data_IF_926764130849
#
_entry.id   IF_926764130849
#
_cell.length_a   1.000
_cell.length_b   1.000
_cell.length_c   1.000
_cell.angle_alpha   90.00
_cell.angle_beta   90.00
_cell.angle_gamma   90.00
#
_symmetry.space_group_name_H-M   'P 1'
#
loop_
_entity.id
_entity.type
_entity.pdbx_description
1 polymer ?
#
# COMPACT_ATOMS: atom_id res chain seq x y z
N UNK A 1 -27.78 31.58 -10.86
CA UNK A 1 -27.14 31.12 -11.38
C UNK A 1 -26.69 29.72 -9.84
N UNK A 2 -26.86 28.15 -10.28
CA UNK A 2 -26.27 27.50 -8.79
C UNK A 2 -25.13 27.43 -9.02
N UNK A 3 -23.86 27.79 -7.89
CA UNK A 3 -22.70 27.69 -7.68
C UNK A 3 -22.44 26.10 -7.62
N UNK A 4 -21.70 25.80 -8.83
CA UNK A 4 -21.48 24.52 -8.96
C UNK A 4 -20.03 24.24 -8.01
N UNK A 5 -20.53 23.72 -7.01
CA UNK A 5 -18.71 23.49 -5.89
C UNK A 5 -17.95 22.73 -6.37
N UNK A 6 -16.98 23.45 -7.15
CA UNK A 6 -15.91 22.36 -7.41
C UNK A 6 -15.37 21.36 -6.65
N UNK A 7 -15.54 20.19 -6.84
CA UNK A 7 -14.98 19.45 -6.14
C UNK A 7 -13.29 19.29 -6.00
N UNK A 8 -12.77 20.04 -4.92
CA UNK A 8 -11.20 19.54 -4.69
C UNK A 8 -10.68 18.14 -5.03
N UNK A 9 -9.83 18.03 -5.91
CA UNK A 9 -8.79 16.99 -6.22
C UNK A 9 -8.72 15.98 -4.72
N UNK A 10 -8.55 16.19 -4.22
CA UNK A 10 -8.48 15.57 -2.63
C UNK A 10 -9.87 14.73 -2.29
N UNK A 11 -11.06 15.05 -2.95
CA UNK A 11 -12.27 14.94 -2.25
C UNK A 11 -12.24 13.67 -3.38
N UNK A 12 -12.03 14.45 -4.53
CA UNK A 12 -12.75 13.38 -5.55
C UNK A 12 -12.19 12.37 -5.22
N UNK A 13 -10.68 12.07 -5.18
CA UNK A 13 -9.89 10.70 -5.08
C UNK A 13 -10.14 10.18 -3.42
N UNK A 14 -10.83 10.59 -2.41
CA UNK A 14 -11.03 10.49 -1.68
C UNK A 14 -12.92 9.63 -1.92
N UNK A 15 -13.44 10.06 -2.48
CA UNK A 15 -14.53 9.62 -2.98
C UNK A 15 -14.66 8.33 -4.01
N UNK A 16 -13.61 8.35 -5.05
CA UNK A 16 -13.56 6.96 -5.68
C UNK A 16 -12.83 6.40 -5.25
N UNK A 17 -11.83 6.25 -3.91
CA UNK A 17 -11.60 5.19 -2.87
C UNK A 17 -12.54 4.40 -1.97
N UNK A 18 -13.20 4.80 -1.31
CA UNK A 18 -14.56 5.05 -1.11
C UNK A 18 -15.43 4.40 -1.72
N UNK A 19 -15.54 4.53 -3.37
CA UNK A 19 -16.33 3.97 -3.98
C UNK A 19 -16.27 2.46 -4.11
N UNK A 20 -15.04 2.67 -4.82
CA UNK A 20 -14.30 1.18 -4.59
C UNK A 20 -14.02 0.08 -3.74
N UNK A 21 -13.80 0.50 -2.41
CA UNK A 21 -13.95 -0.30 -0.58
C UNK A 21 -15.74 -0.58 -0.94
N UNK A 22 -16.74 0.58 -0.93
CA UNK A 22 -17.64 0.37 -0.80
C UNK A 22 -18.48 -1.02 -2.07
N UNK A 23 -18.39 -0.56 -3.13
CA UNK A 23 -18.51 -1.68 -3.94
C UNK A 23 -17.72 -3.21 -4.01
N UNK A 24 -16.91 -3.07 -3.57
CA UNK A 24 -16.25 -4.53 -2.75
C UNK A 24 -16.72 -5.27 -2.07
N UNK A 25 -17.37 -4.61 -1.01
CA UNK A 25 -17.71 -5.70 0.17
C UNK A 25 -19.09 -6.37 -0.46
N UNK A 26 -19.88 -6.02 -0.77
CA UNK A 26 -20.67 -7.40 -1.33
C UNK A 26 -20.17 -8.82 -2.07
N UNK A 27 -18.90 -8.17 -2.76
CA UNK A 27 -18.36 -9.33 -3.83
C UNK A 27 -17.32 -10.03 -2.65
N UNK A 28 -17.05 -9.28 -1.50
CA UNK A 28 -16.30 -10.11 -0.89
C UNK A 28 -17.07 -10.65 0.15
N UNK A 29 -18.16 -10.45 1.39
CA UNK A 29 -19.09 -11.43 1.94
C UNK A 29 -19.66 -11.96 1.08
N UNK A 30 -19.89 -11.61 -0.15
CA UNK A 30 -20.57 -13.21 -1.13
C UNK A 30 -19.67 -14.25 -1.60
N UNK A 31 -18.53 -13.77 -1.72
CA UNK A 31 -17.62 -15.11 -2.32
C UNK A 31 -17.39 -16.35 -1.62
N UNK A 32 -17.67 -16.35 -0.43
CA UNK A 32 -17.65 -17.59 0.35
C UNK A 32 -19.35 -18.58 0.71
N UNK A 33 -20.05 -17.95 -0.19
CA UNK A 33 -21.55 -18.11 0.04
C UNK A 33 -22.02 -19.28 -0.89
N UNK A 34 -21.66 -19.91 -1.79
CA UNK A 34 -21.75 -21.48 -2.69
C UNK A 34 -21.22 -22.08 -2.15
N UNK A 35 -19.53 -21.93 -0.76
CA UNK A 35 -19.41 -23.19 -0.35
C UNK A 35 -19.75 -23.83 0.11
N UNK A 36 -20.94 -22.74 1.23
CA UNK A 36 -22.05 -23.60 2.22
C UNK A 36 -23.57 -23.72 1.45
N UNK A 37 -23.32 -22.80 0.28
CA UNK A 37 -25.28 -22.97 0.09
C UNK A 37 -25.05 -23.30 -1.45
N UNK A 38 -24.88 -24.01 -2.09
CA UNK A 38 -24.72 -24.56 -3.95
C UNK A 38 -25.24 -24.12 -4.62
N UNK A 39 -26.58 -22.93 -4.38
CA UNK A 39 -27.64 -22.17 -5.11
C UNK A 39 -27.24 -20.78 -4.57
N UNK A 40 -26.54 -20.48 -3.86
CA UNK A 40 -26.28 -19.13 -3.32
C UNK A 40 -25.62 -18.03 -4.65
N UNK A 41 -25.55 -16.92 -4.87
CA UNK A 41 -25.34 -16.12 -6.39
C UNK A 41 -23.46 -16.05 -6.09
N UNK A 42 -23.39 -16.24 -6.95
CA UNK A 42 -21.81 -16.12 -7.21
C UNK A 42 -21.04 -14.62 -8.26
N UNK A 43 -21.35 -13.72 -7.19
CA UNK A 43 -21.60 -12.05 -7.25
C UNK A 43 -20.49 -11.86 -8.40
N UNK A 44 -19.23 -12.12 -7.68
CA UNK A 44 -17.58 -12.00 -8.40
C UNK A 44 -17.53 -12.65 -9.55
N UNK A 45 -17.76 -13.74 -9.66
CA UNK A 45 -17.92 -14.47 -10.86
C UNK A 45 -18.58 -14.50 -12.04
N UNK A 46 -19.74 -13.78 -11.65
CA UNK A 46 -20.94 -13.35 -12.46
C UNK A 46 -20.69 -11.90 -12.98
N UNK A 47 -20.27 -11.09 -12.11
CA UNK A 47 -19.43 -9.85 -12.92
C UNK A 47 -18.25 -9.93 -13.39
N UNK A 48 -17.40 -10.74 -13.39
CA UNK A 48 -16.39 -11.10 -14.23
C UNK A 48 -16.52 -12.11 -15.54
N UNK A 49 -17.85 -12.63 -15.13
CA UNK A 49 -18.49 -13.60 -16.75
C UNK A 49 -18.91 -12.29 -17.79
N UNK A 50 -19.94 -11.69 -16.75
CA UNK A 50 -19.89 -10.81 -17.69
C UNK A 50 -19.13 -9.50 -18.45
N UNK A 51 -18.21 -9.48 -18.08
CA UNK A 51 -17.39 -8.50 -18.65
C UNK A 51 -16.26 -8.86 -19.36
N UNK A 52 -15.59 -10.13 -18.98
CA UNK A 52 -14.57 -10.91 -19.50
C UNK A 52 -14.66 -12.03 -20.19
N UNK A 53 -15.95 -12.46 -19.89
CA UNK A 53 -16.77 -13.92 -20.43
C UNK A 53 -16.29 -15.28 -19.33
N UNK A 54 -17.30 -16.15 -19.60
CA UNK A 54 -16.85 -17.66 -18.63
C UNK A 54 -15.61 -18.15 -18.95
N UNK A 55 -15.42 -18.35 -19.71
CA UNK A 55 -14.03 -19.10 -19.92
C UNK A 55 -12.79 -18.33 -19.06
N UNK A 56 -12.83 -16.74 -19.17
CA UNK A 56 -11.98 -16.66 -18.46
C UNK A 56 -12.01 -16.19 -16.84
N UNK A 57 -13.25 -16.13 -16.74
CA UNK A 57 -13.45 -16.03 -15.29
C UNK A 57 -13.65 -17.66 -14.34
N UNK A 58 -14.16 -18.30 -14.55
CA UNK A 58 -14.34 -19.80 -14.16
C UNK A 58 -13.64 -21.03 -14.90
N UNK A 59 -12.97 -20.61 -15.90
CA UNK A 59 -12.27 -21.82 -16.30
C UNK A 59 -10.88 -21.89 -16.41
N UNK A 60 -10.43 -22.54 -17.12
CA UNK A 60 -8.71 -22.91 -16.75
C UNK A 60 -8.40 -22.05 -16.65
N UNK A 61 -7.29 -21.82 -15.87
CA UNK A 61 -6.17 -20.64 -14.86
C UNK A 61 -7.07 -19.49 -14.26
N UNK A 62 -8.45 -20.16 -14.15
CA UNK A 62 -9.13 -19.31 -13.00
C UNK A 62 -8.63 -19.00 -11.55
N UNK A 63 -9.21 -18.46 -10.72
CA UNK A 63 -8.92 -19.06 -9.25
C UNK A 63 -10.18 -20.27 -9.03
N UNK A 64 -11.16 -19.98 -9.36
CA UNK A 64 -12.66 -21.41 -9.17
C UNK A 64 -11.62 -22.85 -9.18
N UNK A 65 -11.26 -22.68 -11.19
CA UNK A 65 -10.60 -23.86 -11.11
C UNK A 65 -9.32 -24.17 -10.23
N UNK A 66 -8.48 -23.41 -9.40
CA UNK A 66 -7.41 -24.28 -9.27
C UNK A 66 -7.31 -23.91 -6.93
N UNK A 67 -8.54 -23.02 -7.03
CA UNK A 67 -8.52 -22.93 -5.57
C UNK A 67 -9.76 -23.70 -5.03
N UNK A 68 -11.07 -24.04 -5.89
CA UNK A 68 -12.49 -24.25 -5.46
C UNK A 68 -12.18 -25.14 -3.66
N UNK A 69 -11.13 -26.94 -4.29
CA UNK A 69 -11.34 -27.57 -3.67
C UNK A 69 -10.63 -26.82 -1.77
N UNK A 70 -9.40 -26.16 -1.98
CA UNK A 70 -8.82 -25.66 -0.91
C UNK A 70 -9.71 -25.22 -0.23
N UNK A 71 -10.51 -24.08 -0.88
CA UNK A 71 -11.41 -23.07 -0.39
C UNK A 71 -12.99 -23.95 0.37
N UNK A 72 -13.24 -24.64 -0.08
CA UNK A 72 -14.38 -25.74 0.26
C UNK A 72 -13.59 -26.53 1.69
N UNK A 73 -12.63 -27.15 1.72
CA UNK A 73 -11.78 -27.48 2.73
C UNK A 73 -11.57 -26.65 4.68
N UNK A 74 -11.28 -25.26 3.72
CA UNK A 74 -11.20 -23.73 4.74
C UNK A 74 -12.16 -23.16 4.80
N UNK A 75 -13.45 -23.57 4.11
CA UNK A 75 -15.09 -22.45 3.92
C UNK A 75 -14.78 -21.85 5.31
N UNK A 76 -14.69 -21.96 6.14
CA UNK A 76 -14.88 -21.69 7.92
C UNK A 76 -14.17 -19.93 7.87
N UNK A 77 -13.03 -20.60 7.76
CA UNK A 77 -11.84 -19.24 7.88
C UNK A 77 -11.68 -18.49 6.71
N UNK A 78 -11.66 -19.14 5.54
CA UNK A 78 -12.02 -17.81 4.35
C UNK A 78 -13.10 -17.17 4.66
N UNK A 79 -14.01 -17.95 5.04
CA UNK A 79 -15.70 -17.23 5.34
C UNK A 79 -15.38 -15.74 6.29
N UNK A 80 -14.79 -16.51 7.25
CA UNK A 80 -14.56 -14.85 8.25
C UNK A 80 -13.55 -14.39 7.77
N UNK A 81 -12.05 -14.66 7.54
CA UNK A 81 -11.45 -13.68 7.10
C UNK A 81 -12.08 -12.73 5.58
N UNK A 82 -12.78 -13.17 4.80
CA UNK A 82 -13.54 -12.31 3.57
C UNK A 82 -14.48 -11.12 4.15
N UNK A 83 -15.61 -12.17 5.32
CA UNK A 83 -16.52 -11.27 5.66
C UNK A 83 -15.67 -9.97 6.81
N UNK A 84 -15.08 -10.53 7.79
CA UNK A 84 -14.74 -9.23 8.27
C UNK A 84 -13.70 -8.59 8.36
N UNK A 85 -12.99 -8.87 6.98
CA UNK A 85 -12.04 -7.83 6.23
C UNK A 85 -12.87 -6.93 5.48
N UNK A 86 -13.71 -7.44 4.82
CA UNK A 86 -15.00 -6.14 3.59
C UNK A 86 -15.72 -5.48 5.42
N UNK A 87 -16.11 -5.94 6.04
CA UNK A 87 -16.28 -5.45 6.91
C UNK A 87 -15.60 -3.84 7.48
N UNK A 88 -14.35 -4.59 8.15
CA UNK A 88 -12.92 -3.97 8.56
C UNK A 88 -13.11 -2.99 7.50
N UNK A 89 -12.67 -3.38 6.21
CA UNK A 89 -12.70 -1.65 5.39
C UNK A 89 -13.60 -0.98 4.93
N UNK A 90 -14.76 -1.29 5.28
CA UNK A 90 -15.92 -0.46 4.94
C UNK A 90 -16.06 0.77 6.37
N UNK A 91 -15.82 0.20 7.54
CA UNK A 91 -15.19 0.85 8.60
C UNK A 91 -14.11 1.77 8.58
N UNK A 92 -13.34 1.34 7.84
CA UNK A 92 -11.86 2.22 7.42
C UNK A 92 -12.24 3.48 6.80
N UNK A 93 -13.11 3.47 5.50
CA UNK A 93 -13.77 4.61 5.38
C UNK A 93 -14.10 5.80 6.02
N UNK A 94 -14.60 5.38 6.91
CA UNK A 94 -15.08 6.43 7.92
C UNK A 94 -13.47 6.98 9.17
N UNK A 95 -12.96 6.42 9.33
CA UNK A 95 -11.82 6.60 10.01
C UNK A 95 -11.11 8.01 8.99
N UNK A 96 -10.79 8.29 8.25
CA UNK A 96 -10.27 9.76 7.71
C UNK A 96 -11.21 10.90 7.61
N UNK A 97 -12.47 10.79 8.06
CA UNK A 97 -13.41 11.83 8.41
C UNK A 97 -12.88 12.89 9.28
N UNK A 98 -12.67 13.90 8.77
CA UNK A 98 -12.04 15.01 9.89
C UNK A 98 -13.62 15.40 10.80
N UNK A 99 -14.80 15.10 10.06
CA UNK A 99 -15.91 15.80 10.60
C UNK A 99 -16.44 14.52 11.85
N UNK A 100 -16.50 13.30 11.64
CA UNK A 100 -16.90 12.38 12.43
C UNK A 100 -15.63 12.29 14.10
N UNK A 101 -14.30 12.56 13.34
CA UNK A 101 -13.12 12.99 14.84
C UNK A 101 -13.52 14.03 15.40
N UNK A 102 -14.05 14.88 14.89
CA UNK A 102 -13.96 16.58 15.79
C UNK A 102 -15.24 16.36 16.62
N UNK A 103 -16.59 15.89 15.88
CA UNK A 103 -17.76 16.22 16.05
C UNK A 103 -18.36 14.91 17.20
N UNK A 104 -17.79 13.51 17.08
CA UNK A 104 -18.09 12.90 17.59
C UNK A 104 -17.04 11.79 17.81
N UNK A 105 -16.08 12.37 18.95
CA UNK A 105 -14.73 11.70 19.27
C UNK A 105 -15.18 10.38 20.06
N UNK A 106 -16.19 10.03 20.20
CA UNK A 106 -16.51 8.64 20.85
C UNK A 106 -16.54 7.68 20.18
N UNK A 107 -17.83 8.06 18.93
CA UNK A 107 -18.12 7.50 18.15
C UNK A 107 -16.79 6.76 17.36
N UNK A 108 -16.10 7.78 16.84
CA UNK A 108 -14.65 7.53 16.03
C UNK A 108 -13.67 6.55 17.15
N UNK A 109 -13.26 6.34 18.13
CA UNK A 109 -12.80 5.42 18.72
C UNK A 109 -13.45 4.09 18.66
N UNK A 110 -14.73 3.83 18.94
CA UNK A 110 -15.57 2.89 19.05
C UNK A 110 -15.25 2.16 17.72
N UNK A 111 -15.35 2.78 16.53
CA UNK A 111 -15.62 2.32 15.45
C UNK A 111 -14.19 1.61 15.04
N UNK A 112 -13.04 2.72 15.29
CA UNK A 112 -11.62 2.27 14.94
C UNK A 112 -11.19 1.53 15.99
N UNK A 113 -11.68 0.97 17.43
CA UNK A 113 -11.86 -0.62 17.77
C UNK A 113 -12.16 -1.95 17.26
N UNK A 114 -13.51 -1.10 16.85
CA UNK A 114 -14.13 -2.43 16.35
C UNK A 114 -13.26 -2.77 14.71
N UNK A 115 -13.43 -2.00 14.31
CA UNK A 115 -11.70 -1.73 13.10
C UNK A 115 -10.87 -2.69 13.45
N UNK A 116 -10.07 -2.11 14.30
CA UNK A 116 -8.90 -3.01 14.59
C UNK A 116 -9.53 -4.50 15.00
N UNK A 117 -10.16 -4.62 16.10
CA UNK A 117 -10.43 -6.13 15.93
C UNK A 117 -11.26 -7.27 14.76
N UNK A 118 -11.90 -6.67 14.12
CA UNK A 118 -12.36 -6.92 13.10
C UNK A 118 -11.06 -7.75 11.90
N UNK A 119 -10.40 -6.40 11.54
CA UNK A 119 -8.82 -6.32 10.70
C UNK A 119 -8.20 -7.33 11.31
N UNK A 120 -8.15 -7.74 12.61
CA UNK A 120 -7.06 -8.70 13.27
C UNK A 120 -7.38 -9.89 12.95
N UNK A 121 -8.68 -10.31 13.59
CA UNK A 121 -9.61 -11.89 13.38
C UNK A 121 -9.29 -11.98 11.58
N UNK A 122 -9.65 -11.16 11.00
CA UNK A 122 -9.89 -11.33 9.43
C UNK A 122 -8.35 -11.86 9.36
N UNK A 123 -7.02 -11.01 9.70
CA UNK A 123 -6.10 -11.14 9.06
C UNK A 123 -5.07 -12.60 9.85
N UNK A 124 -5.60 -12.93 10.99
CA UNK A 124 -5.48 -14.30 11.82
C UNK A 124 -5.66 -14.70 11.10
N UNK A 125 -7.23 -15.12 10.53
CA UNK A 125 -7.71 -16.45 10.06
C UNK A 125 -7.06 -16.27 8.30
N UNK A 126 -6.76 -15.24 7.84
CA UNK A 126 -5.43 -15.42 6.56
C UNK A 126 -4.61 -16.29 6.69
N UNK A 127 -3.68 -15.69 7.90
CA UNK A 127 -2.59 -16.59 8.16
C UNK A 127 -2.99 -18.10 8.04
N UNK A 128 -4.03 -18.13 9.34
CA UNK A 128 -4.23 -19.82 9.06
C UNK A 128 -4.56 -20.56 8.26
N UNK A 129 -5.35 -19.97 7.28
CA UNK A 129 -5.49 -20.21 6.07
C UNK A 129 -3.90 -20.64 4.96
N UNK A 130 -2.76 -19.70 5.00
CA UNK A 130 -2.15 -19.72 4.04
C UNK A 130 -1.13 -20.82 5.08
N UNK A 131 -1.04 -21.10 6.36
CA UNK A 131 -0.74 -22.22 6.83
C UNK A 131 -0.94 -23.32 6.40
N UNK A 132 -2.02 -23.83 6.21
CA UNK A 132 -3.09 -24.95 6.29
C UNK A 132 -3.50 -25.46 5.11
N UNK A 133 -3.31 -24.45 3.91
CA UNK A 133 -3.78 -24.85 2.72
C UNK A 133 -2.45 -25.07 1.50
N UNK A 134 -1.91 -25.78 0.36
CA UNK A 134 -0.92 -25.69 -0.46
C UNK A 134 -0.69 -24.21 -0.74
N UNK A 135 0.66 -23.98 -1.86
CA UNK A 135 0.30 -22.93 -2.76
C UNK A 135 -0.33 -23.52 -3.44
N UNK A 136 -0.62 -22.57 -4.39
CA UNK A 136 -1.23 -22.59 -6.14
C UNK A 136 -0.23 -23.64 -7.08
N UNK A 137 -0.45 -24.37 -7.45
CA UNK A 137 0.11 -24.90 -8.79
C UNK A 137 -0.04 -24.37 -9.98
N UNK A 138 0.85 -23.11 -10.13
CA UNK A 138 0.58 -22.38 -10.70
C UNK A 138 2.08 -21.51 -10.71
N UNK A 139 2.61 -20.98 -11.82
CA UNK A 139 4.32 -19.87 -11.75
C UNK A 139 3.83 -19.29 -11.26
N UNK A 140 2.51 -18.23 -10.93
CA UNK A 140 2.34 -17.83 -9.91
C UNK A 140 2.35 -17.77 -8.73
N UNK A 141 1.94 -18.68 -7.91
CA UNK A 141 1.33 -19.49 -6.74
C UNK A 141 2.34 -19.03 -5.44
N UNK A 142 3.67 -19.70 -5.83
CA UNK A 142 4.74 -19.52 -4.73
C UNK A 142 4.50 -17.55 -4.66
N UNK A 143 5.24 -16.92 -5.22
CA UNK A 143 5.39 -15.30 -4.93
C UNK A 143 4.30 -15.09 -4.75
N UNK A 144 2.84 -15.19 -4.95
CA UNK A 144 2.01 -14.73 -4.35
C UNK A 144 1.38 -15.39 -3.31
N UNK A 145 1.34 -16.10 -2.61
CA UNK A 145 1.70 -16.69 -0.84
C UNK A 145 2.63 -15.89 -0.45
N UNK A 146 3.47 -15.42 -0.75
CA UNK A 146 4.43 -14.65 0.12
C UNK A 146 3.99 -13.66 -0.04
N UNK A 147 3.72 -12.74 -0.73
CA UNK A 147 3.20 -11.61 -1.27
C UNK A 147 1.77 -11.53 -0.22
N UNK A 148 0.97 -12.57 -0.01
CA UNK A 148 -0.13 -12.69 1.25
C UNK A 148 0.03 -12.59 2.06
N UNK A 149 1.45 -13.49 2.81
CA UNK A 149 2.00 -13.65 3.99
C UNK A 149 2.60 -12.10 4.35
N UNK A 150 3.42 -11.13 3.64
CA UNK A 150 3.68 -9.93 3.27
C UNK A 150 2.42 -8.75 3.82
N UNK A 151 1.70 -9.29 3.25
CA UNK A 151 0.33 -8.18 3.35
C UNK A 151 -0.57 -8.28 4.84
N UNK A 152 -0.42 -9.67 5.27
CA UNK A 152 -1.34 -10.26 6.34
C UNK A 152 -0.46 -9.47 8.08
N UNK A 153 1.02 -9.59 7.54
CA UNK A 153 1.98 -8.93 8.58
C UNK A 153 1.57 -7.78 8.70
N UNK A 154 2.02 -7.45 7.05
CA UNK A 154 2.34 -5.36 7.49
C UNK A 154 1.01 -5.07 7.17
N UNK A 155 0.11 -5.73 6.92
CA UNK A 155 -1.25 -4.92 7.50
C UNK A 155 -1.83 -5.22 9.14
N UNK A 156 -1.33 -6.24 9.85
CA UNK A 156 -1.79 -6.56 11.17
C UNK A 156 -0.32 -5.37 12.37
N UNK A 157 0.65 -5.47 11.11
CA UNK A 157 2.13 -4.70 12.01
C UNK A 157 1.71 -3.41 12.01
N UNK A 158 1.25 -2.14 10.71
CA UNK A 158 1.02 -0.85 11.08
C UNK A 158 0.00 -0.92 11.91
N UNK A 159 -1.45 -1.31 11.65
CA UNK A 159 -2.41 -1.11 12.23
C UNK A 159 -2.44 -1.26 13.80
N UNK A 160 -1.07 -2.42 14.49
CA UNK A 160 -1.19 -2.30 15.75
C UNK A 160 -0.06 -1.16 16.08
N UNK A 161 0.92 -0.89 15.34
CA UNK A 161 1.76 0.29 15.67
C UNK A 161 1.13 1.29 15.76
N UNK A 162 -0.18 1.43 14.71
CA UNK A 162 -0.83 2.51 15.13
C UNK A 162 -0.93 2.69 16.28
N UNK A 163 -1.90 1.74 16.49
CA UNK A 163 -2.69 1.60 18.15
C UNK A 163 -1.35 2.16 19.56
N UNK A 164 -0.38 1.50 19.14
CA UNK A 164 0.67 1.59 19.74
C UNK A 164 1.12 2.99 19.91
N UNK A 165 1.01 4.27 18.95
CA UNK A 165 1.33 4.95 18.58
C UNK A 165 0.52 5.89 19.53
N UNK A 166 -0.89 5.78 19.16
CA UNK A 166 -1.69 6.79 19.96
C UNK A 166 -1.65 6.50 21.63
N UNK A 167 -1.65 5.46 21.97
CA UNK A 167 -1.39 4.89 23.21
C UNK A 167 -0.49 5.71 23.67
N UNK A 168 0.50 6.02 23.08
CA UNK A 168 1.96 6.92 23.59
C UNK A 168 1.95 8.52 23.25
N UNK A 169 0.50 9.02 22.84
CA UNK A 169 -0.09 10.10 22.43
C UNK A 169 0.73 10.61 21.01
N UNK A 170 1.10 10.28 19.90
CA UNK A 170 1.65 10.41 19.19
C UNK A 170 0.72 9.90 18.11
N UNK A 171 -0.21 11.14 18.09
CA UNK A 171 -1.37 11.55 16.66
C UNK A 171 -0.51 11.64 15.25
N UNK A 172 0.45 11.88 15.24
CA UNK A 172 1.32 11.86 13.72
C UNK A 172 1.60 10.19 13.31
N UNK A 173 2.18 9.77 14.41
CA UNK A 173 3.02 8.23 13.94
C UNK A 173 1.23 7.12 13.75
N UNK A 174 0.51 7.98 14.72
CA UNK A 174 -0.56 6.96 14.53
C UNK A 174 -1.21 7.11 13.16
N UNK A 175 -1.90 8.04 12.60
CA UNK A 175 -2.31 9.00 11.32
C UNK A 175 -1.64 8.00 10.10
N UNK A 176 -0.48 8.42 10.13
CA UNK A 176 0.86 7.61 9.21
C UNK A 176 -0.03 6.12 8.80
N UNK A 177 0.52 5.25 9.74
CA UNK A 177 0.85 3.53 10.30
C UNK A 177 -0.72 3.66 9.79
N UNK A 178 -1.93 4.37 10.47
CA UNK A 178 -3.43 4.21 10.13
C UNK A 178 -3.70 4.09 8.67
N UNK A 179 -3.14 4.91 7.99
CA UNK A 179 -3.39 5.55 6.51
C UNK A 179 -2.40 4.03 5.81
N UNK A 180 -1.05 3.69 6.41
CA UNK A 180 -0.73 2.45 5.68
C UNK A 180 -1.00 1.24 5.57
N UNK A 181 -1.74 0.56 6.82
CA UNK A 181 -2.26 -0.51 7.13
C UNK A 181 -4.03 -0.30 6.35
N UNK A 182 -4.49 1.00 6.01
CA UNK A 182 -5.96 0.76 5.09
C UNK A 182 -5.14 0.39 3.48
N UNK A 183 -4.19 1.23 3.20
CA UNK A 183 -3.50 1.18 1.81
C UNK A 183 -3.23 -0.21 1.33
N UNK A 184 -2.77 -0.78 2.60
CA UNK A 184 -2.73 -2.42 2.37
C UNK A 184 -3.79 -2.62 2.52
N UNK A 185 -5.14 -3.05 2.97
CA UNK A 185 -5.92 -3.65 2.88
C UNK A 185 -6.71 -2.90 1.59
N UNK A 186 -6.91 -2.05 1.40
CA UNK A 186 -7.40 -1.91 0.18
C UNK A 186 -6.54 -2.82 -1.34
N UNK A 187 -5.72 -3.03 -0.78
CA UNK A 187 -4.78 -4.26 -2.01
C UNK A 187 -6.06 -5.04 -2.64
N UNK A 188 -6.91 -5.42 -1.68
CA UNK A 188 -7.74 -6.57 -2.54
C UNK A 188 -8.42 -6.00 -2.81
N UNK A 189 -9.67 -4.62 -3.01
CA UNK A 189 -10.57 -4.34 -4.32
C UNK A 189 -10.12 -4.12 -5.16
N UNK A 190 -8.35 -3.49 -5.03
CA UNK A 190 -8.21 -2.87 -6.22
C UNK A 190 -7.61 -4.21 -7.01
N UNK A 191 -6.98 -5.27 -6.42
CA UNK A 191 -7.23 -6.17 -7.32
C UNK A 191 -7.68 -6.26 -7.88
N UNK A 192 -8.81 -6.68 -8.14
CA UNK A 192 -10.05 -6.61 -8.69
C UNK A 192 -10.32 -5.75 -9.93
N UNK A 193 -10.24 -4.67 -9.52
CA UNK A 193 -10.80 -3.56 -10.57
C UNK A 193 -9.68 -3.78 -11.54
N UNK A 194 -7.90 -4.46 -10.99
CA UNK A 194 -7.10 -4.89 -12.16
C UNK A 194 -7.96 -5.88 -13.03
N UNK A 195 -7.36 -6.95 -12.39
CA UNK A 195 -8.03 -8.24 -13.30
C UNK A 195 -9.30 -8.46 -13.61
N UNK A 196 -10.23 -7.45 -12.88
CA UNK A 196 -11.80 -7.44 -14.04
C UNK A 196 -11.87 -6.66 -14.71
N UNK A 197 -11.87 -5.50 -14.16
CA UNK A 197 -12.08 -4.14 -14.86
C UNK A 197 -11.12 -3.16 -15.82
N UNK A 198 -9.64 -3.88 -15.90
CA UNK A 198 -8.77 -3.48 -16.85
C UNK A 198 -8.66 -4.61 -17.94
N UNK A 199 -8.94 -5.70 -17.53
CA UNK A 199 -8.54 -7.01 -18.06
C UNK A 199 -9.01 -6.64 -19.82
N UNK A 200 -10.37 -5.80 -20.13
CA UNK A 200 -10.26 -5.61 -21.45
C UNK A 200 -9.37 -4.77 -21.91
N UNK A 201 -8.82 -4.09 -21.46
CA UNK A 201 -8.17 -3.04 -22.41
C UNK A 201 -6.27 -3.26 -22.38
N UNK A 202 -5.95 -4.31 -21.40
CA UNK A 202 -5.09 -4.87 -21.20
C UNK A 202 -5.29 -6.52 -20.71
N UNK A 203 -5.11 -6.81 -22.13
CA UNK A 203 -5.85 -8.45 -21.99
C UNK A 203 -4.20 -9.07 -21.79
N UNK A 204 -4.60 -9.92 -20.44
CA UNK A 204 -3.68 -11.23 -20.54
C UNK A 204 -4.52 -12.48 -20.55
N UNK A 205 -3.55 -13.09 -20.94
CA UNK A 205 -3.31 -15.05 -21.56
C UNK A 205 -4.94 -15.47 -20.56
N UNK A 206 -4.72 -15.79 -19.06
CA UNK A 206 -5.62 -15.87 -17.91
C UNK A 206 -5.53 -15.79 -16.76
N UNK A 207 -6.28 -15.52 -16.01
CA UNK A 207 -6.92 -14.62 -14.75
C UNK A 207 -6.07 -14.60 -13.68
N UNK A 208 -4.78 -15.71 -13.66
CA UNK A 208 -3.82 -16.22 -12.69
C UNK A 208 -2.70 -15.33 -13.02
N UNK A 209 -2.52 -15.03 -14.56
CA UNK A 209 -1.66 -14.46 -14.59
C UNK A 209 -2.19 -12.92 -14.94
N UNK A 210 -3.44 -12.57 -14.90
CA UNK A 210 -3.70 -11.01 -15.02
C UNK A 210 -3.25 -10.85 -13.13
N UNK A 211 -3.79 -11.33 -12.15
CA UNK A 211 -3.87 -11.56 -10.94
C UNK A 211 -2.72 -11.47 -10.53
N UNK A 212 -1.38 -12.01 -10.80
CA UNK A 212 -0.25 -12.32 -11.02
C UNK A 212 0.17 -10.49 -11.20
N UNK A 213 0.08 -10.08 -12.47
CA UNK A 213 0.69 -8.91 -12.55
C UNK A 213 0.45 -7.93 -12.04
N UNK A 214 -0.87 -7.57 -11.66
CA UNK A 214 -1.55 -6.80 -10.94
C UNK A 214 -0.90 -6.65 -9.55
N UNK A 215 -0.82 -7.75 -8.89
CA UNK A 215 0.01 -7.59 -7.32
C UNK A 215 0.74 -7.58 -7.49
N UNK A 216 2.04 -7.56 -8.60
CA UNK A 216 3.26 -6.91 -8.63
C UNK A 216 3.23 -5.07 -9.19
N UNK A 217 2.11 -4.87 -9.86
CA UNK A 217 1.97 -3.19 -9.67
C UNK A 217 1.29 -2.62 -8.02
N UNK A 218 0.33 -3.79 -7.56
CA UNK A 218 0.19 -3.64 -6.35
C UNK A 218 1.29 -3.31 -5.03
N UNK A 219 2.48 -4.48 -5.59
CA UNK A 219 3.72 -4.17 -4.62
C UNK A 219 4.43 -3.08 -4.81
N UNK A 220 4.44 -2.20 -5.84
CA UNK A 220 5.22 -0.98 -5.33
C UNK A 220 3.83 0.36 -5.13
N UNK A 221 2.33 0.11 -6.26
CA UNK A 221 1.72 1.29 -5.83
C UNK A 221 0.98 1.47 -4.24
N UNK A 222 0.48 0.51 -3.89
CA UNK A 222 0.29 0.88 -2.32
C UNK A 222 1.04 1.08 -1.47
N UNK A 223 2.07 0.71 -0.86
CA UNK A 223 2.95 1.03 0.05
C UNK A 223 3.51 2.83 -0.08
N UNK A 224 3.45 2.97 -2.41
CA UNK A 224 3.99 4.02 -2.29
C UNK A 224 2.71 5.31 -2.19
N UNK A 225 1.57 4.88 -2.40
CA UNK A 225 0.08 5.47 -2.35
C UNK A 225 0.12 5.96 -0.77
N UNK A 226 0.04 5.07 0.18
CA UNK A 226 -0.05 5.56 1.64
C UNK A 226 1.22 6.85 1.92
N UNK A 227 2.34 6.23 1.26
CA UNK A 227 3.59 7.30 1.98
C UNK A 227 3.37 8.53 1.20
N UNK A 228 3.15 8.49 -0.22
CA UNK A 228 2.75 9.90 -0.68
C UNK A 228 1.53 11.00 -0.29
N UNK A 229 0.34 10.19 0.31
CA UNK A 229 -0.45 10.22 0.61
C UNK A 229 -0.19 11.38 1.90
N UNK A 230 0.97 10.31 2.61
CA UNK A 230 1.63 10.77 4.41
C UNK A 230 1.96 12.74 3.87
N UNK A 231 2.96 12.75 2.78
CA UNK A 231 4.05 13.69 2.56
C UNK A 231 2.91 14.83 2.02
N UNK A 232 1.90 14.40 1.31
CA UNK A 232 1.23 15.66 0.92
C UNK A 232 -0.29 15.96 1.98
N UNK A 233 -0.18 15.24 2.99
CA UNK A 233 -1.11 15.63 3.53
C UNK A 233 -0.80 16.09 5.11
N UNK A 234 0.55 15.84 5.32
CA UNK A 234 0.75 16.27 6.79
C UNK A 234 1.89 17.68 6.74
N UNK A 235 1.19 18.32 7.39
CA UNK A 235 2.15 19.77 7.57
C UNK A 235 3.70 20.20 7.49
N UNK A 236 3.93 20.92 7.22
CA UNK A 236 5.43 21.24 7.25
C UNK A 236 5.32 22.65 8.67
N UNK A 237 6.00 22.18 9.64
CA UNK A 237 6.11 24.04 10.25
C UNK A 237 7.64 24.67 9.81
N UNK A 238 6.94 25.68 9.15
CA UNK A 238 7.54 27.21 8.76
C UNK A 238 9.47 27.40 9.33
N UNK A 239 9.17 26.46 11.00
CA UNK A 239 10.69 27.40 11.53
C UNK A 239 11.40 26.82 11.28
N UNK A 240 11.87 25.46 10.25
CA UNK A 240 12.76 24.70 10.46
C UNK A 240 13.59 24.64 8.88
N UNK A 241 14.67 25.92 8.69
CA UNK A 241 15.36 26.49 7.45
C UNK A 241 16.35 24.49 6.93
N UNK A 242 15.60 24.27 6.12
CA UNK A 242 16.54 22.64 5.82
C UNK A 242 16.68 23.17 4.15
N UNK A 243 18.34 22.75 4.08
CA UNK A 243 18.75 23.52 2.66
C UNK A 243 18.45 22.43 1.83
N UNK A 244 18.27 22.68 0.76
CA UNK A 244 17.79 21.86 -0.44
C UNK A 244 19.08 21.38 -1.47
N UNK A 245 19.15 19.64 -1.20
CA UNK A 245 20.29 19.09 -1.96
C UNK A 245 21.00 19.46 -3.11
N UNK A 246 21.90 19.35 -3.23
CA UNK A 246 22.41 19.18 -4.89
C UNK A 246 21.89 18.37 -5.78
N UNK A 247 21.92 19.05 -7.47
CA UNK A 247 21.07 18.02 -8.06
C UNK A 247 21.82 16.73 -8.09
N UNK A 248 23.22 16.75 -8.40
CA UNK A 248 23.88 15.76 -8.20
C UNK A 248 23.40 14.21 -7.28
N UNK A 249 22.83 14.69 -6.38
CA UNK A 249 22.14 14.17 -5.37
C UNK A 249 20.73 13.03 -6.25
N UNK A 250 19.84 14.08 -7.10
CA UNK A 250 18.81 13.33 -7.70
C UNK A 250 19.72 12.66 -8.90
N UNK A 251 20.87 13.09 -9.94
CA UNK A 251 21.02 12.20 -10.43
C UNK A 251 21.82 10.66 -9.85
N UNK A 252 22.38 10.93 -8.54
CA UNK A 252 22.67 9.02 -8.15
C UNK A 252 20.93 8.35 -7.85
N UNK A 253 20.35 9.00 -7.33
CA UNK A 253 19.07 8.38 -7.15
C UNK A 253 18.55 7.67 -8.18
N UNK A 254 18.49 8.57 -9.32
CA UNK A 254 17.98 8.07 -10.60
C UNK A 254 18.21 6.94 -11.47
N UNK A 255 20.44 7.25 -10.68
CA UNK A 255 21.08 6.18 -11.41
C UNK A 255 21.00 4.82 -10.58
N UNK A 256 20.78 4.69 -9.30
CA UNK A 256 20.19 3.33 -8.69
C UNK A 256 19.04 2.84 -9.30
N UNK A 257 17.89 3.74 -9.71
CA UNK A 257 16.67 3.20 -10.14
C UNK A 257 16.76 2.56 -11.60
N UNK A 258 17.79 2.97 -12.35
CA UNK A 258 18.21 2.56 -13.56
C UNK A 258 18.58 1.58 -13.78
N UNK A 259 20.32 1.03 -12.99
CA UNK A 259 20.70 -0.21 -12.92
C UNK A 259 19.81 -1.03 -12.31
N UNK A 260 19.53 -0.38 -10.78
CA UNK A 260 18.32 -1.52 -10.64
C UNK A 260 16.95 -2.31 -11.46
N UNK A 261 16.15 -0.87 -12.20
CA UNK A 261 15.42 -1.54 -13.49
C UNK A 261 16.19 -2.81 -14.36
N UNK A 262 17.33 -1.94 -15.14
CA UNK A 262 18.26 -2.68 -15.85
C UNK A 262 18.58 -4.51 -15.26
N UNK A 263 18.99 -4.53 -14.18
CA UNK A 263 19.43 -5.52 -13.58
C UNK A 263 18.33 -6.38 -13.90
N UNK A 264 16.53 -6.28 -12.91
CA UNK A 264 15.64 -6.68 -12.83
C UNK A 264 15.01 -7.91 -13.86
N UNK A 265 15.14 -6.72 -15.20
CA UNK A 265 14.81 -6.84 -16.30
C UNK A 265 15.72 -7.65 -16.83
N UNK A 266 16.93 -7.60 -16.70
CA UNK A 266 17.79 -9.01 -17.44
C UNK A 266 17.85 -9.93 -16.91
N UNK A 267 17.32 -10.10 -15.18
CA UNK A 267 16.76 -11.35 -14.43
C UNK A 267 15.54 -11.85 -15.36
N UNK A 268 14.70 -10.99 -15.73
CA UNK A 268 13.09 -11.43 -16.09
C UNK A 268 13.28 -12.03 -17.77
N UNK A 269 14.64 -11.11 -18.28
CA UNK A 269 14.52 -11.63 -19.44
C UNK A 269 15.16 -13.23 -20.05
N UNK A 270 15.45 -14.17 -18.69
CA UNK A 270 16.02 -15.08 -18.64
C UNK A 270 15.17 -15.95 -18.32
N UNK A 271 13.57 -15.74 -18.16
CA UNK A 271 12.56 -16.39 -18.06
C UNK A 271 12.05 -17.71 -18.70
N UNK A 272 11.82 -19.00 -18.40
CA UNK A 272 11.45 -19.68 -19.59
C UNK A 272 10.43 -19.10 -20.54
N UNK A 273 10.36 -19.37 -21.87
CA UNK A 273 9.21 -18.78 -22.44
C UNK A 273 7.84 -19.22 -22.36
N UNK A 274 7.28 -20.08 -21.46
CA UNK A 274 6.11 -20.43 -20.65
C UNK A 274 5.72 -19.38 -19.67
N UNK A 275 6.37 -17.99 -19.41
CA UNK A 275 6.30 -17.03 -18.52
C UNK A 275 6.78 -15.80 -19.15
N UNK A 276 5.20 -15.22 -19.48
CA UNK A 276 5.36 -13.70 -20.02
C UNK A 276 6.31 -12.54 -19.89
N UNK A 277 7.34 -12.44 -20.57
CA UNK A 277 8.36 -11.53 -20.33
C UNK A 277 8.35 -10.16 -19.92
N UNK A 278 6.49 -9.84 -20.08
CA UNK A 278 6.28 -8.44 -19.65
C UNK A 278 5.91 -8.34 -18.14
N UNK A 279 6.12 -9.39 -17.27
CA UNK A 279 5.80 -9.36 -15.83
C UNK A 279 7.21 -8.00 -15.59
N UNK A 280 8.13 -8.16 -15.98
CA UNK A 280 9.11 -7.51 -15.20
C UNK A 280 8.63 -5.70 -15.48
N UNK A 281 7.79 -5.63 -16.40
CA UNK A 281 7.01 -4.05 -17.13
C UNK A 281 5.90 -4.05 -15.93
N UNK A 282 5.50 -4.74 -15.15
CA UNK A 282 4.65 -4.06 -14.13
C UNK A 282 5.21 -4.32 -12.81
N UNK A 283 6.25 -4.65 -12.60
CA UNK A 283 7.46 -3.82 -11.72
C UNK A 283 7.92 -2.42 -11.91
N UNK A 284 8.48 -2.15 -13.25
CA UNK A 284 9.19 -1.05 -13.43
C UNK A 284 8.50 -0.05 -13.86
N UNK A 285 7.49 -0.18 -14.67
CA UNK A 285 6.76 0.93 -15.04
C UNK A 285 5.71 1.30 -13.78
N UNK A 286 5.17 1.08 -12.86
CA UNK A 286 4.91 1.66 -11.35
C UNK A 286 5.97 2.33 -10.97
N UNK A 287 7.24 1.72 -10.65
CA UNK A 287 8.27 2.44 -9.94
C UNK A 287 8.39 3.80 -10.30
N UNK A 288 8.87 3.71 -11.95
CA UNK A 288 9.17 5.02 -12.51
C UNK A 288 8.00 5.65 -12.58
N UNK A 289 6.29 5.78 -12.69
CA UNK A 289 5.38 6.35 -12.09
C UNK A 289 5.80 7.22 -10.97
N UNK A 290 5.87 6.51 -9.76
CA UNK A 290 6.14 6.69 -8.58
C UNK A 290 7.56 7.77 -8.38
N UNK A 291 8.50 7.36 -9.26
CA UNK A 291 9.77 8.35 -9.26
C UNK A 291 9.48 9.50 -10.01
N UNK A 292 8.12 9.36 -10.84
CA UNK A 292 8.39 10.98 -11.64
C UNK A 292 7.11 12.17 -10.68
N UNK A 293 6.47 11.41 -9.97
CA UNK A 293 5.34 12.15 -8.82
C UNK A 293 6.35 12.26 -7.75
N UNK A 294 7.03 11.83 -7.59
CA UNK A 294 8.20 11.92 -6.16
C UNK A 294 9.03 13.34 -6.51
N UNK A 295 9.89 13.14 -8.09
CA UNK A 295 10.44 14.32 -8.76
C UNK A 295 9.36 15.25 -9.08
N UNK A 296 8.72 15.14 -9.29
CA UNK A 296 7.55 16.23 -9.21
C UNK A 296 7.13 17.39 -7.95
N UNK A 297 7.12 16.29 -6.97
CA UNK A 297 7.28 16.78 -5.27
C UNK A 297 8.20 17.44 -5.19
N UNK A 298 9.43 17.14 -5.39
CA UNK A 298 10.59 17.97 -4.85
C UNK A 298 10.36 19.04 -6.05
N UNK A 299 10.16 19.57 -7.10
CA UNK A 299 10.59 20.38 -8.03
C UNK A 299 9.25 21.58 -7.66
N UNK A 300 8.29 20.95 -6.88
CA UNK A 300 7.26 22.16 -6.60
C UNK A 300 7.49 22.26 -5.22
N UNK A 301 8.32 21.66 -4.53
CA UNK A 301 9.15 21.83 -2.65
C UNK A 301 9.98 22.66 -3.07
N UNK A 302 10.86 22.85 -3.90
CA UNK A 302 12.23 24.10 -4.64
C UNK A 302 11.69 24.70 -5.10
N UNK A 303 10.26 25.28 -5.84
CA UNK A 303 9.72 26.17 -6.52
C UNK A 303 9.12 26.81 -5.44
N UNK A 304 9.05 26.54 -4.18
CA UNK A 304 8.27 27.18 -2.87
C UNK A 304 9.15 27.66 -1.90
N UNK A 305 10.55 27.10 -1.87
CA UNK A 305 11.33 27.28 -0.84
C UNK A 305 11.16 25.83 -0.20
N UNK A 306 10.44 25.17 0.16
CA UNK A 306 10.26 24.44 1.45
C UNK A 306 11.20 23.18 1.06
N UNK A 307 12.52 23.41 2.16
CA UNK A 307 13.51 22.60 1.92
C UNK A 307 13.23 21.07 2.82
N UNK A 308 12.16 21.36 4.19
CA UNK A 308 11.65 20.55 4.60
C UNK A 308 10.79 19.46 3.59
N UNK A 309 9.69 19.75 2.73
CA UNK A 309 8.82 19.24 2.09
C UNK A 309 9.69 18.68 0.84
N UNK A 310 10.88 19.49 0.03
CA UNK A 310 11.70 18.42 -0.76
C UNK A 310 12.70 17.42 0.20
N UNK A 311 13.08 17.37 1.33
CA UNK A 311 13.44 16.41 2.15
C UNK A 311 13.10 14.94 2.49
N UNK A 312 11.51 15.30 2.91
CA UNK A 312 10.73 14.39 2.72
C UNK A 312 10.45 13.88 1.12
N UNK A 313 10.34 14.46 0.24
CA UNK A 313 9.95 13.92 -1.01
C UNK A 313 11.31 13.03 -1.78
N UNK A 314 12.24 13.74 -1.08
CA UNK A 314 13.80 13.17 -1.80
C UNK A 314 14.15 11.72 -1.03
N UNK A 315 13.67 11.47 0.42
CA UNK A 315 13.58 10.22 0.89
C UNK A 315 12.87 9.30 0.43
N UNK A 316 11.50 9.90 0.14
CA UNK A 316 10.42 8.64 -0.55
C UNK A 316 11.05 8.60 -1.95
N UNK A 317 11.75 9.17 -2.72
CA UNK A 317 12.35 9.04 -4.09
C UNK A 317 13.42 7.85 -3.69
N UNK A 318 14.19 8.09 -2.73
CA UNK A 318 14.74 7.20 -2.25
C UNK A 318 14.73 5.80 -2.27
N UNK A 319 13.16 5.36 -1.69
CA UNK A 319 12.71 4.29 -1.07
C UNK A 319 12.32 3.59 -2.52
N UNK A 320 11.51 4.37 -3.32
CA UNK A 320 10.83 3.98 -4.21
C UNK A 320 12.34 3.88 -5.40
N UNK A 321 13.56 4.54 -5.54
CA UNK A 321 14.42 4.42 -6.55
C UNK A 321 15.25 2.91 -6.10
N UNK A 322 15.53 2.45 -4.98
CA UNK A 322 16.01 1.11 -4.25
C UNK A 322 14.73 0.25 -4.24
N UNK A 323 13.81 0.38 -5.18
CA UNK A 323 12.70 -1.00 -5.22
C UNK A 323 13.22 -1.95 -6.43
N UNK A 324 13.73 -1.36 -7.39
CA UNK A 324 13.93 -2.66 -8.31
C UNK A 324 15.51 -3.30 -8.03
N UNK A 325 16.36 -2.23 -6.97
CA UNK A 325 17.27 -3.22 -6.79
C UNK A 325 17.00 -4.22 -5.82
N UNK A 326 15.84 -3.96 -4.83
CA UNK A 326 15.42 -4.42 -3.15
C UNK A 326 14.57 -5.91 -4.27
N UNK A 327 14.38 -5.63 -5.58
CA UNK A 327 13.60 -7.03 -6.31
C UNK A 327 14.48 -8.05 -6.60
N UNK A 328 15.62 -7.70 -7.18
CA UNK A 328 16.82 -7.87 -7.69
C UNK A 328 17.45 -8.76 -6.27
N UNK A 329 17.27 -8.08 -5.19
CA UNK A 329 17.70 -9.03 -3.87
C UNK A 329 16.99 -9.90 -3.74
N UNK A 330 15.93 -9.52 -3.74
CA UNK A 330 15.14 -10.68 -3.24
C UNK A 330 14.95 -11.86 -4.28
N UNK A 331 15.08 -11.97 -5.46
CA UNK A 331 15.81 -13.06 -6.22
C UNK A 331 17.12 -14.00 -5.55
N UNK A 332 17.65 -12.84 -5.25
CA UNK A 332 19.02 -13.72 -5.00
C UNK A 332 18.92 -14.56 -3.26
N UNK A 333 18.12 -13.49 -2.58
CA UNK A 333 17.83 -14.55 -1.28
C UNK A 333 16.97 -15.72 -1.09
N UNK A 334 16.06 -15.17 -1.72
CA UNK A 334 15.12 -16.53 -2.28
C UNK A 334 15.50 -17.44 -3.17
N UNK A 335 16.51 -17.97 -3.87
CA UNK A 335 16.83 -18.68 -4.85
C UNK A 335 17.56 -19.84 -4.22
N UNK A 336 17.70 -20.25 -2.63
CA UNK A 336 17.93 -21.12 -2.50
C UNK A 336 16.49 -21.80 -2.05
N UNK A 337 15.06 -21.14 -1.99
CA UNK A 337 13.89 -22.12 -1.47
C UNK A 337 13.28 -21.72 -2.45
N UNK A 338 13.14 -21.05 -3.87
CA UNK A 338 12.72 -20.95 -4.80
C UNK A 338 13.24 -21.26 -6.42
N UNK A 339 12.73 -21.65 -6.72
CA UNK A 339 12.91 -22.06 -8.71
C UNK A 339 13.35 -20.78 -9.01
N UNK A 340 14.29 -20.56 -9.73
CA UNK A 340 14.99 -19.27 -10.75
C UNK A 340 13.40 -18.38 -10.83
N UNK A 341 12.54 -19.14 -11.76
CA UNK A 341 11.43 -18.31 -12.28
C UNK A 341 10.52 -17.56 -10.94
N UNK A 342 9.89 -18.62 -9.86
CA UNK A 342 9.48 -18.38 -8.77
C UNK A 342 10.28 -17.09 -8.11
N UNK A 343 12.06 -16.75 -7.80
CA UNK A 343 12.42 -16.06 -7.44
C UNK A 343 12.29 -14.46 -7.94
N UNK A 344 12.55 -14.96 -9.21
CA UNK A 344 12.63 -13.72 -9.99
C UNK A 344 11.05 -12.31 -10.00
N UNK A 345 9.80 -14.03 -9.92
CA UNK A 345 8.23 -13.44 -9.63
C UNK A 345 8.08 -12.53 -8.33
N UNK A 346 8.80 -13.76 -7.45
CA UNK A 346 8.59 -12.82 -5.82
C UNK A 346 9.27 -11.32 -5.81
N UNK A 347 10.50 -11.15 -6.51
CA UNK A 347 10.79 -9.98 -6.25
C UNK A 347 10.30 -9.07 -6.82
N UNK A 348 9.38 -9.08 -7.74
CA UNK A 348 8.71 -8.14 -8.71
C UNK A 348 7.42 -7.81 -7.58
N UNK A 349 6.83 -8.63 -6.88
CA UNK A 349 5.88 -8.97 -6.17
C UNK A 349 6.43 -8.12 -4.41
N UNK A 350 7.15 -8.69 -3.93
CA UNK A 350 7.26 -8.47 -2.70
C UNK A 350 8.93 -7.56 -2.53
N UNK A 351 9.58 -7.20 -3.52
CA UNK A 351 10.41 -6.53 -3.38
C UNK A 351 10.67 -5.20 -3.22
N UNK A 352 10.11 -4.56 -4.05
CA UNK A 352 9.48 -3.01 -3.87
C UNK A 352 9.22 -2.28 -2.43
N UNK A 353 7.83 -2.80 -1.58
CA UNK A 353 7.20 -2.67 -0.60
C UNK A 353 8.14 -2.12 1.00
N UNK A 354 9.32 -3.14 1.00
CA UNK A 354 10.68 -3.34 2.09
C UNK A 354 11.37 -1.79 1.97
N UNK A 355 12.07 -1.48 0.95
CA UNK A 355 12.81 0.07 0.89
C UNK A 355 11.36 1.40 0.75
N UNK A 356 10.73 1.17 0.36
CA UNK A 356 9.61 2.16 0.57
C UNK A 356 8.64 2.20 1.78
N UNK A 357 8.62 1.26 2.47
CA UNK A 357 7.92 1.18 4.11
C UNK A 357 9.08 1.43 5.00
N UNK A 358 10.43 1.62 4.87
CA UNK A 358 11.80 1.78 5.39
C UNK A 358 11.54 3.78 5.04
N UNK A 359 11.96 4.36 3.49
CA UNK A 359 11.57 5.76 3.87
C UNK A 359 10.55 6.16 4.68
N UNK A 360 9.00 5.56 4.44
CA UNK A 360 8.08 6.15 5.40
C UNK A 360 8.40 6.39 6.35
N UNK A 361 8.37 5.18 7.34
CA UNK A 361 8.72 5.19 8.61
C UNK A 361 9.80 6.10 8.88
N UNK A 362 10.87 6.57 8.13
CA UNK A 362 11.90 7.81 8.44
C UNK A 362 11.43 8.81 8.26
N UNK A 363 10.46 9.33 7.11
CA UNK A 363 9.71 10.19 7.34
C UNK A 363 8.45 10.65 8.35
N UNK A 364 8.15 9.49 8.86
CA UNK A 364 6.98 9.48 9.86
C UNK A 364 7.72 10.11 10.98
N UNK A 365 8.80 9.11 11.19
CA UNK A 365 9.47 9.22 12.97
C UNK A 365 10.23 10.81 13.03
N UNK A 366 10.41 11.38 11.51
CA UNK A 366 11.54 12.74 11.93
C UNK A 366 9.67 13.61 11.92
N UNK A 367 8.71 13.45 11.22
CA UNK A 367 7.33 14.58 11.34
C UNK A 367 7.27 14.61 12.94
N UNK A 368 7.43 13.22 13.72
CA UNK A 368 6.62 13.04 14.81
C UNK A 368 7.26 13.58 16.13
N UNK A 369 9.21 13.70 15.83
CA UNK A 369 9.74 13.50 17.25
C UNK A 369 10.31 15.52 16.58
N UNK A 370 9.71 15.92 15.42
CA UNK A 370 9.50 17.66 15.31
C UNK A 370 8.55 18.40 15.87
N UNK A 371 7.15 18.21 16.41
CA UNK A 371 6.14 18.12 17.24
C UNK A 371 5.90 18.06 18.67
N UNK A 372 7.35 16.81 19.03
CA UNK A 372 7.50 16.49 20.19
C UNK A 372 8.59 17.62 20.99
N UNK A 373 9.14 18.10 20.48
CA UNK A 373 10.59 19.15 21.08
C UNK A 373 9.54 20.01 21.40
N UNK A 374 9.82 20.43 22.95
CA UNK A 374 9.07 21.70 23.37
C UNK A 374 10.15 22.83 22.43
N UNK A 375 9.53 24.02 22.20
CA UNK A 375 10.18 25.41 22.32
C UNK A 375 10.51 25.99 23.23
N UNK A 376 12.70 25.55 23.11
CA UNK A 376 13.23 26.14 23.30
C UNK A 376 12.69 27.75 24.02
N UNK A 377 12.27 28.02 25.23
CA UNK A 377 12.28 29.30 25.21
C UNK A 377 13.21 30.33 24.78
N UNK A 378 13.50 31.71 24.33
CA UNK A 378 14.73 32.58 24.03
C UNK A 378 14.89 32.28 25.31
N UNK A 379 16.16 31.64 26.02
CA UNK A 379 17.00 32.53 26.97
C UNK A 379 17.90 33.86 26.59
N UNK A 380 17.01 34.66 26.41
CA UNK A 380 17.61 36.01 26.09
C UNK A 380 18.17 36.18 27.84
N UNK A 381 19.15 36.19 28.32
CA UNK A 381 19.47 36.64 29.72
C UNK A 381 20.50 37.75 29.39
N UNK A 382 20.06 38.79 29.39
CA UNK A 382 19.92 40.06 29.60
C UNK A 382 20.26 40.39 31.00
N UNK A 383 21.46 40.21 31.90
CA UNK A 383 21.67 40.94 33.34
C UNK A 383 21.67 42.72 33.04
N UNK A 384 21.00 42.98 33.64
CA UNK A 384 20.55 44.90 33.77
C UNK A 384 21.27 45.25 34.42
N UNK A 385 23.06 45.42 34.33
CA UNK A 385 23.67 46.37 35.32
C UNK A 385 22.65 47.86 35.37
N UNK A 386 22.63 47.72 36.64
CA UNK A 386 22.12 48.71 37.66
C UNK A 386 23.26 49.91 37.90
N UNK A 387 23.28 50.93 36.79
CA UNK A 387 24.36 51.82 37.72
C UNK A 387 23.57 52.59 38.85
N UNK A 388 24.80 53.00 39.79
CA UNK A 388 24.21 53.83 41.00
C UNK A 388 24.21 55.02 40.86
N UNK A 389 22.97 55.18 40.92
CA UNK A 389 22.77 56.65 41.17
C UNK A 389 23.10 57.48 42.48
N UNK A 390 23.96 58.12 42.18
CA UNK A 390 24.78 59.44 43.33
C UNK A 390 24.01 60.79 43.27
N UNK A 391 22.97 61.01 44.16
CA UNK A 391 23.03 62.15 45.36
C UNK A 391 22.08 61.90 46.59
#
# INVERSE_FOLDING_TARGET
MPETKELSISRVFYVATAAVAILYIPLAVNYTWPLFFPGAPRLQDGLNTLINGHAYAVGEGSVEAVRHVDYAQHRTVMAVHTTLGAIALGLAMFQFSTGLRSRYPAAHRWMGRAYLALMSVSMLTAIIFLVAAPYVGHFIGRAFDLQLWALALGTLGSSWFALYAIRNRDVITHRAWMGYGIALMMTAPLLRVLWIGLQPIVPQHDLLTNLGASAIVLGVAAPFGAAAAFVLTQPVRARVCVPSSASSTYAWIVGVAVLGSAGYAALASRLPDSIPRSLAAYHVVPVWIAIVITLTGVWHARVRDDGAREQRWRWLLCGVASAPVAACLTVLVSAPVYTAPDAVIAGGMVGAPGPIAVAFALIVYVAARRVSRPTAQPQDSVPSVREPVSR
#
